data_IF_199520100534
#
_entry.id   IF_199520100534
#
_cell.length_a   1.000
_cell.length_b   1.000
_cell.length_c   1.000
_cell.angle_alpha   90.00
_cell.angle_beta   90.00
_cell.angle_gamma   90.00
#
_symmetry.space_group_name_H-M   'P 1'
#
loop_
_entity.id
_entity.type
_entity.pdbx_description
1 polymer ?
#
# COMPACT_ATOMS: atom_id res chain seq x y z
N UNK A 1 -25.66 1.94 -1.12
CA UNK A 1 -25.46 1.64 -2.64
C UNK A 1 -25.90 2.54 -3.69
N UNK A 2 -24.64 2.79 -4.82
CA UNK A 2 -24.67 3.87 -5.28
C UNK A 2 -25.67 3.60 -6.78
N UNK A 3 -26.14 4.33 -7.64
CA UNK A 3 -26.91 4.59 -9.04
C UNK A 3 -25.57 3.87 -9.51
N UNK A 4 -26.26 2.72 -10.79
CA UNK A 4 -25.63 1.92 -11.58
C UNK A 4 -24.92 3.11 -12.60
N UNK A 5 -24.01 2.57 -13.26
CA UNK A 5 -22.97 3.71 -13.94
C UNK A 5 -23.93 3.47 -15.27
N UNK A 6 -25.02 4.06 -15.79
CA UNK A 6 -25.86 3.51 -16.53
C UNK A 6 -25.81 4.87 -17.46
N UNK A 7 -26.29 5.26 -18.56
CA UNK A 7 -26.15 6.60 -19.79
C UNK A 7 -26.90 7.40 -18.96
N UNK A 8 -27.71 7.68 -18.21
CA UNK A 8 -28.41 8.55 -17.22
C UNK A 8 -27.35 9.15 -16.04
N UNK A 9 -27.06 7.72 -15.34
CA UNK A 9 -25.83 8.15 -14.78
C UNK A 9 -24.69 9.22 -15.20
N UNK A 10 -24.10 8.52 -16.64
CA UNK A 10 -23.31 9.37 -17.29
C UNK A 10 -23.69 11.13 -17.34
N UNK A 11 -24.87 11.18 -17.86
CA UNK A 11 -25.31 12.79 -18.31
C UNK A 11 -25.88 13.50 -16.82
N UNK A 12 -25.78 12.79 -15.66
CA UNK A 12 -25.61 13.60 -13.89
C UNK A 12 -24.62 13.71 -13.41
N UNK A 13 -23.68 13.13 -14.07
CA UNK A 13 -22.31 13.11 -13.49
C UNK A 13 -22.04 14.66 -13.40
N UNK A 14 -21.78 15.26 -14.93
CA UNK A 14 -21.06 16.57 -14.76
C UNK A 14 -21.89 17.99 -13.05
N UNK A 15 -23.29 17.33 -12.56
CA UNK A 15 -24.41 18.14 -12.26
C UNK A 15 -24.17 17.77 -10.98
N UNK A 16 -23.92 16.59 -10.36
CA UNK A 16 -23.78 15.87 -9.06
C UNK A 16 -22.56 16.00 -8.61
N UNK A 17 -21.55 16.35 -9.18
CA UNK A 17 -20.32 16.54 -9.28
C UNK A 17 -19.93 18.21 -8.57
N UNK A 18 -20.37 18.65 -9.28
CA UNK A 18 -20.43 20.26 -8.86
C UNK A 18 -21.22 20.53 -7.32
N UNK A 19 -22.21 19.75 -7.69
CA UNK A 19 -22.81 20.06 -6.23
C UNK A 19 -22.27 18.86 -5.02
N UNK A 20 -21.49 17.95 -5.45
CA UNK A 20 -20.64 17.37 -4.09
C UNK A 20 -19.28 18.25 -3.64
N UNK A 21 -19.01 19.45 -4.97
CA UNK A 21 -17.84 19.99 -4.57
C UNK A 21 -17.72 21.00 -3.83
N UNK A 22 -19.49 21.78 -3.65
CA UNK A 22 -19.39 23.04 -3.20
C UNK A 22 -19.97 22.55 -1.63
N UNK A 23 -20.53 21.47 -1.32
CA UNK A 23 -20.89 21.26 0.22
C UNK A 23 -19.82 20.77 0.93
N UNK A 24 -18.29 20.79 0.48
CA UNK A 24 -17.28 20.16 1.23
C UNK A 24 -16.87 21.44 1.85
N UNK A 25 -16.85 21.35 3.38
CA UNK A 25 -16.85 22.37 4.74
C UNK A 25 -16.09 21.65 5.56
N UNK A 26 -14.77 22.03 5.55
CA UNK A 26 -13.69 20.91 6.71
C UNK A 26 -13.67 22.44 7.25
N UNK A 27 -14.71 22.20 8.44
CA UNK A 27 -14.24 22.94 9.84
C UNK A 27 -13.06 22.37 10.70
N UNK A 28 -11.99 23.23 10.88
CA UNK A 28 -10.71 23.36 11.67
C UNK A 28 -10.91 24.26 13.16
N UNK A 29 -11.74 23.02 14.37
CA UNK A 29 -11.74 24.43 15.47
C UNK A 29 -9.85 24.49 15.78
N UNK A 30 -9.58 25.73 15.36
CA UNK A 30 -8.35 26.00 15.78
C UNK A 30 -7.91 26.12 17.49
N UNK A 31 -9.11 26.50 18.19
CA UNK A 31 -8.87 27.02 19.93
C UNK A 31 -8.79 25.42 20.38
N UNK A 32 -8.96 24.30 20.27
CA UNK A 32 -8.46 23.15 21.19
C UNK A 32 -7.27 22.20 20.25
N UNK A 33 -6.89 22.42 19.33
CA UNK A 33 -5.57 22.32 18.48
C UNK A 33 -4.50 22.13 19.26
N UNK A 34 -4.13 23.36 19.69
CA UNK A 34 -2.67 23.48 20.35
C UNK A 34 -2.34 22.74 21.56
N UNK A 35 -3.40 22.17 22.58
CA UNK A 35 -3.03 21.34 23.52
C UNK A 35 -2.78 20.24 23.32
N UNK A 36 -3.64 20.01 22.17
CA UNK A 36 -3.99 18.57 21.85
C UNK A 36 -2.28 18.09 20.94
N UNK A 37 -1.85 19.04 20.48
CA UNK A 37 -0.78 18.90 19.71
C UNK A 37 0.55 18.97 20.33
N UNK A 38 0.58 19.34 21.67
CA UNK A 38 1.56 19.28 22.50
C UNK A 38 1.47 17.62 22.43
N UNK A 39 0.67 17.01 23.37
CA UNK A 39 0.65 15.80 24.13
C UNK A 39 0.48 14.92 22.93
N UNK A 40 0.02 15.07 21.88
CA UNK A 40 0.21 14.37 20.76
C UNK A 40 1.67 14.29 19.97
N UNK A 41 2.65 15.05 20.53
CA UNK A 41 3.91 14.98 19.70
C UNK A 41 4.92 14.20 20.79
N UNK A 42 4.30 14.48 21.69
CA UNK A 42 5.08 13.86 23.04
C UNK A 42 4.58 11.74 23.23
N UNK A 43 3.76 12.02 22.60
CA UNK A 43 3.14 10.61 22.29
C UNK A 43 3.72 9.96 21.13
N UNK A 44 3.78 10.62 20.07
CA UNK A 44 4.75 10.10 19.00
C UNK A 44 5.80 10.41 18.62
N UNK A 45 6.70 11.08 19.96
CA UNK A 45 8.24 11.81 19.94
C UNK A 45 8.92 10.11 20.34
N UNK A 46 8.75 9.11 21.06
CA UNK A 46 9.12 7.52 20.94
C UNK A 46 9.34 7.10 19.62
N UNK A 47 7.99 6.94 18.73
CA UNK A 47 8.66 6.69 17.47
C UNK A 47 8.83 7.30 16.71
N UNK A 48 9.37 8.45 16.69
CA UNK A 48 10.48 9.45 15.94
C UNK A 48 11.72 9.19 16.13
N UNK A 49 11.65 9.44 17.22
CA UNK A 49 13.09 8.63 18.04
C UNK A 49 13.66 7.70 17.64
N UNK A 50 12.49 6.48 17.76
CA UNK A 50 12.97 5.34 17.21
C UNK A 50 13.73 5.14 15.79
N UNK A 51 12.65 5.93 14.71
CA UNK A 51 12.62 5.73 13.57
C UNK A 51 14.22 6.68 13.11
N UNK A 52 14.68 7.78 13.87
CA UNK A 52 15.52 8.53 13.69
C UNK A 52 16.87 7.60 14.15
N UNK A 53 16.88 7.13 15.46
CA UNK A 53 17.73 5.86 15.26
C UNK A 53 18.24 5.12 14.37
N UNK A 54 17.11 4.63 14.02
CA UNK A 54 17.54 3.71 12.88
C UNK A 54 18.28 4.27 11.51
N UNK A 55 17.31 5.23 11.02
CA UNK A 55 17.91 6.50 10.09
C UNK A 55 19.87 6.73 10.21
N UNK A 56 19.93 7.04 12.00
CA UNK A 56 21.47 7.43 12.11
C UNK A 56 22.43 6.20 11.79
N UNK A 57 21.80 4.82 11.89
CA UNK A 57 22.86 3.44 11.70
C UNK A 57 22.43 2.70 10.36
N UNK A 58 21.85 3.48 9.54
CA UNK A 58 21.80 2.33 8.28
C UNK A 58 22.77 2.39 7.36
N UNK A 59 23.89 3.66 7.58
CA UNK A 59 25.12 3.45 7.22
C UNK A 59 25.58 1.75 7.69
N UNK A 60 25.66 1.49 8.83
CA UNK A 60 25.95 0.23 9.98
C UNK A 60 25.30 -1.01 9.26
N UNK A 61 23.93 -0.73 9.02
CA UNK A 61 23.22 -1.80 8.28
C UNK A 61 23.39 -1.77 7.06
N UNK A 62 23.78 -1.15 6.45
CA UNK A 62 23.76 -1.49 4.73
C UNK A 62 25.51 -2.49 4.95
N UNK A 63 26.53 -1.81 6.02
CA UNK A 63 27.82 -2.85 5.93
C UNK A 63 27.54 -4.15 6.45
N UNK A 64 26.62 -4.04 7.27
CA UNK A 64 26.69 -5.69 7.62
C UNK A 64 25.96 -6.05 6.51
N UNK A 65 24.82 -5.72 5.97
CA UNK A 65 24.23 -6.49 4.87
C UNK A 65 25.27 -6.67 3.77
N UNK A 66 26.30 -5.92 3.50
CA UNK A 66 27.29 -6.53 2.80
C UNK A 66 28.25 -7.69 3.13
N UNK A 67 28.74 -7.60 4.28
CA UNK A 67 28.97 -8.36 4.64
C UNK A 67 28.17 -9.94 4.71
N UNK A 68 27.37 -10.10 5.16
CA UNK A 68 26.14 -11.22 5.23
C UNK A 68 26.34 -11.36 3.74
N UNK A 69 25.91 -10.33 2.59
CA UNK A 69 26.26 -11.08 1.50
C UNK A 69 27.66 -11.68 0.90
N UNK A 70 28.38 -11.07 1.15
CA UNK A 70 30.11 -11.68 0.88
C UNK A 70 30.12 -13.02 1.77
N UNK A 71 29.18 -13.40 2.56
CA UNK A 71 29.31 -14.77 3.00
C UNK A 71 29.22 -16.07 2.37
N UNK A 72 27.90 -15.49 1.43
CA UNK A 72 27.16 -16.51 0.51
C UNK A 72 28.23 -17.05 -0.16
N UNK A 73 28.08 -18.43 -0.88
CA UNK A 73 28.88 -18.71 -1.71
C UNK A 73 30.05 -19.09 -1.07
N UNK A 74 31.00 -18.88 0.11
CA UNK A 74 32.00 -19.06 0.58
C UNK A 74 31.82 -20.48 1.43
N UNK A 75 32.67 -21.87 0.84
CA UNK A 75 32.51 -23.31 1.50
C UNK A 75 32.35 -23.04 3.05
N UNK A 76 33.69 -21.97 3.28
CA UNK A 76 33.49 -22.23 5.08
C UNK A 76 32.79 -21.33 5.93
N UNK A 77 32.21 -20.65 5.52
CA UNK A 77 31.11 -19.77 6.56
C UNK A 77 29.47 -19.50 5.83
N UNK A 78 29.31 -20.62 4.89
CA UNK A 78 27.79 -20.66 4.13
C UNK A 78 27.17 -21.19 5.44
N UNK A 79 26.45 -19.93 5.71
CA UNK A 79 24.66 -20.80 6.77
C UNK A 79 23.89 -20.46 5.78
N UNK A 80 22.65 -20.82 5.88
CA UNK A 80 21.42 -21.27 5.33
C UNK A 80 20.75 -19.86 6.29
N UNK A 81 21.04 -19.05 7.63
CA UNK A 81 20.59 -18.35 7.99
C UNK A 81 20.77 -16.40 7.63
N UNK A 82 22.19 -16.82 6.99
CA UNK A 82 22.45 -15.70 6.28
C UNK A 82 21.52 -14.55 5.26
N UNK A 83 20.22 -15.69 4.37
CA UNK A 83 19.53 -14.84 3.65
C UNK A 83 18.09 -14.49 4.77
N UNK A 84 17.67 -15.25 5.47
CA UNK A 84 16.63 -14.70 6.95
C UNK A 84 17.14 -13.23 7.39
N UNK A 85 18.41 -13.20 8.20
CA UNK A 85 19.19 -12.33 8.08
C UNK A 85 19.06 -10.94 7.54
N UNK A 86 19.79 -11.15 5.96
CA UNK A 86 19.64 -9.91 5.61
C UNK A 86 18.14 -9.73 4.94
N UNK A 87 17.05 -10.51 4.97
CA UNK A 87 15.65 -10.04 4.59
C UNK A 87 15.61 -9.10 6.07
N UNK A 88 15.74 -9.53 7.49
CA UNK A 88 15.09 -8.51 8.63
C UNK A 88 16.12 -7.78 8.59
N UNK A 89 17.16 -7.37 8.52
CA UNK A 89 18.22 -5.91 8.45
C UNK A 89 16.98 -5.07 6.78
N UNK A 90 16.37 -5.78 5.83
CA UNK A 90 15.73 -4.40 5.27
C UNK A 90 14.73 -4.77 6.01
N UNK A 91 13.79 -5.44 6.42
CA UNK A 91 12.70 -5.28 7.28
C UNK A 91 12.95 -4.32 8.53
N UNK A 92 13.75 -3.91 9.13
CA UNK A 92 14.54 -2.83 10.20
C UNK A 92 14.85 -1.59 9.02
N UNK A 93 15.37 -1.80 8.00
CA UNK A 93 15.27 -0.17 6.93
C UNK A 93 14.34 0.27 6.61
N UNK A 94 12.73 -0.63 6.83
CA UNK A 94 11.42 -0.32 6.16
C UNK A 94 11.27 0.37 7.10
N UNK A 95 11.28 0.29 8.30
CA UNK A 95 10.53 0.64 9.66
C UNK A 95 10.71 2.17 9.97
N UNK A 96 11.79 2.90 9.49
CA UNK A 96 11.48 4.24 10.12
C UNK A 96 10.22 5.39 9.37
N UNK A 97 9.74 5.03 7.90
CA UNK A 97 8.82 5.22 7.47
C UNK A 97 7.39 5.18 7.61
N UNK A 98 6.96 3.42 8.22
CA UNK A 98 6.18 3.42 9.09
C UNK A 98 5.59 3.90 10.31
N UNK A 99 7.39 3.98 11.13
CA UNK A 99 6.66 4.59 12.22
C UNK A 99 6.51 6.25 11.76
N UNK A 100 7.23 7.04 11.38
CA UNK A 100 6.54 8.42 11.13
C UNK A 100 5.28 8.28 10.42
N UNK A 101 4.62 7.60 9.46
CA UNK A 101 3.20 7.41 9.00
C UNK A 101 2.17 7.39 10.63
N UNK A 102 2.74 6.14 11.43
CA UNK A 102 2.25 6.05 12.52
C UNK A 102 2.28 7.30 13.95
N UNK A 103 3.56 7.95 13.46
CA UNK A 103 3.75 8.80 14.55
C UNK A 103 2.31 10.05 13.77
N UNK A 104 2.62 10.36 12.87
CA UNK A 104 1.98 11.47 12.08
C UNK A 104 -0.17 10.73 12.59
N UNK A 105 0.07 9.89 11.99
CA UNK A 105 -1.26 9.39 12.42
C UNK A 105 -1.78 9.52 14.09
N UNK A 106 -1.17 9.54 14.99
CA UNK A 106 -1.56 9.61 16.33
C UNK A 106 -1.71 11.02 16.89
N UNK A 107 -0.53 12.15 15.99
CA UNK A 107 -1.21 13.15 16.03
C UNK A 107 -2.08 13.59 15.97
N UNK A 108 -3.07 13.08 14.58
CA UNK A 108 -4.02 13.57 13.95
C UNK A 108 -4.98 12.91 14.60
N UNK A 109 -5.13 11.65 15.39
CA UNK A 109 -5.90 10.95 16.16
C UNK A 109 -6.40 12.20 17.48
N UNK A 110 -5.35 12.62 17.74
CA UNK A 110 -4.89 13.18 19.41
C UNK A 110 -5.57 14.56 18.84
N UNK A 111 -5.79 15.30 17.33
CA UNK A 111 -6.40 16.65 17.20
C UNK A 111 -7.48 16.85 17.17
N UNK A 112 -8.60 15.24 17.66
CA UNK A 112 -10.33 14.88 17.97
C UNK A 112 -11.02 15.71 16.44
N UNK A 113 -10.00 15.90 15.66
CA UNK A 113 -10.94 16.51 14.15
C UNK A 113 -11.98 15.59 14.06
N UNK A 114 -13.27 15.72 13.30
CA UNK A 114 -14.37 14.83 12.72
C UNK A 114 -13.92 13.72 11.94
N UNK A 115 -12.85 13.88 11.48
CA UNK A 115 -12.23 12.57 10.53
C UNK A 115 -10.73 11.97 11.23
N UNK A 116 -10.46 12.42 12.50
CA UNK A 116 -9.17 11.68 13.16
C UNK A 116 -9.33 10.32 13.02
N UNK A 117 -10.54 9.83 13.45
CA UNK A 117 -9.99 8.49 13.83
C UNK A 117 -10.15 7.58 12.08
N UNK A 118 -10.61 8.36 11.14
CA UNK A 118 -10.53 7.96 9.84
C UNK A 118 -9.07 7.94 9.60
N UNK A 119 -8.56 9.23 9.80
CA UNK A 119 -6.86 9.02 10.07
C UNK A 119 -6.01 8.39 10.34
N UNK A 120 -6.30 8.17 11.97
CA UNK A 120 -5.61 6.89 12.09
C UNK A 120 -5.80 5.61 11.64
N UNK A 121 -6.73 5.16 11.29
CA UNK A 121 -7.25 3.91 10.61
C UNK A 121 -6.09 4.25 9.55
N UNK A 122 -6.27 4.77 8.74
CA UNK A 122 -5.97 5.16 7.80
C UNK A 122 -3.95 4.90 7.67
N UNK A 123 -3.92 5.80 8.72
CA UNK A 123 -2.50 5.61 8.88
C UNK A 123 -1.81 4.49 9.41
N UNK A 124 -2.79 3.27 10.07
CA UNK A 124 -2.14 2.29 10.71
C UNK A 124 -2.13 1.50 9.29
N UNK A 125 -2.98 1.47 8.50
CA UNK A 125 -3.09 0.27 7.26
C UNK A 125 -2.10 1.21 6.37
N UNK A 126 -2.03 2.16 6.16
CA UNK A 126 -0.89 2.97 5.23
C UNK A 126 0.69 2.60 5.70
N UNK A 127 0.80 2.35 7.20
CA UNK A 127 2.17 1.79 7.40
C UNK A 127 2.35 0.02 7.41
N UNK A 128 1.50 -0.40 7.70
CA UNK A 128 1.42 -1.62 6.84
C UNK A 128 1.93 -2.18 5.40
N UNK A 129 0.52 -1.42 4.30
CA UNK A 129 1.62 -0.89 3.31
C UNK A 129 2.05 -0.42 3.19
N UNK A 130 2.96 0.25 3.67
CA UNK A 130 4.84 0.44 3.11
C UNK A 130 5.80 -0.15 3.50
N UNK A 131 5.54 -1.11 4.98
CA UNK A 131 6.01 -2.17 5.46
C UNK A 131 6.35 -3.38 4.15
N UNK A 132 5.04 -3.47 3.80
CA UNK A 132 4.99 -5.08 3.06
C UNK A 132 5.73 -4.80 1.43
N UNK A 133 5.06 -3.47 1.44
CA UNK A 133 5.61 -3.25 -0.37
C UNK A 133 7.52 -2.41 -0.19
N UNK A 134 7.55 -1.76 0.64
CA UNK A 134 8.83 -1.55 1.03
C UNK A 134 10.19 -2.12 1.19
N UNK A 135 9.56 -3.28 1.77
CA UNK A 135 10.28 -4.50 1.93
C UNK A 135 10.20 -5.13 0.67
N UNK A 136 9.78 -5.52 -0.11
CA UNK A 136 9.91 -5.88 -1.51
C UNK A 136 10.84 -4.95 -2.20
N UNK A 137 10.53 -3.77 -2.35
CA UNK A 137 11.51 -2.55 -3.01
C UNK A 137 12.74 -2.75 -2.47
N UNK A 138 13.39 -3.23 -1.13
CA UNK A 138 14.27 -3.10 -0.50
C UNK A 138 15.24 -4.58 -0.71
N UNK A 139 14.19 -5.61 -1.12
CA UNK A 139 15.07 -6.64 -1.30
C UNK A 139 14.93 -6.91 -3.19
N UNK A 140 14.75 -5.84 -4.01
CA UNK A 140 15.12 -5.95 -5.47
C UNK A 140 16.11 -4.80 -5.13
N UNK A 141 16.45 -4.17 -4.46
CA UNK A 141 17.63 -2.88 -4.63
C UNK A 141 18.70 -3.90 -5.30
N UNK A 142 19.33 -2.79 -5.92
CA UNK A 142 20.48 -2.76 -6.82
C UNK A 142 21.76 -3.98 -5.80
N UNK A 143 22.00 -4.87 -6.05
CA UNK A 143 22.66 -5.45 -5.11
C UNK A 143 22.26 -6.26 -3.43
N UNK A 144 21.06 -5.90 -3.77
CA UNK A 144 19.88 -6.30 -2.64
C UNK A 144 19.81 -8.03 -2.25
N UNK A 145 19.11 -8.15 -1.61
CA UNK A 145 19.00 -10.06 -1.41
C UNK A 145 18.67 -10.61 -2.65
N UNK A 146 17.41 -10.10 -3.36
CA UNK A 146 17.39 -10.90 -4.64
C UNK A 146 18.66 -11.12 -5.67
N UNK A 147 19.41 -10.26 -5.63
CA UNK A 147 20.26 -10.40 -6.79
C UNK A 147 21.64 -11.20 -6.03
N UNK A 148 21.89 -10.32 -4.62
CA UNK A 148 22.73 -11.49 -4.52
C UNK A 148 23.03 -12.70 -3.46
N UNK A 149 21.85 -12.84 -3.16
CA UNK A 149 21.55 -14.28 -2.24
C UNK A 149 21.03 -15.32 -2.90
N UNK A 150 20.11 -14.81 -3.97
CA UNK A 150 18.97 -15.82 -4.73
C UNK A 150 19.62 -15.74 -6.62
N UNK A 151 20.79 -15.08 -6.82
CA UNK A 151 21.17 -15.02 -7.73
C UNK A 151 20.29 -14.33 -8.93
N UNK A 152 19.11 -13.42 -8.80
CA UNK A 152 18.70 -12.86 -9.76
C UNK A 152 18.97 -12.06 -10.78
N UNK A 153 18.91 -12.18 -12.05
CA UNK A 153 19.50 -10.97 -13.09
C UNK A 153 19.13 -9.39 -12.85
N UNK A 154 19.68 -8.62 -12.54
CA UNK A 154 19.92 -7.06 -12.19
C UNK A 154 18.92 -6.20 -13.21
N UNK A 155 18.70 -7.15 -14.41
CA UNK A 155 17.55 -6.05 -15.32
C UNK A 155 16.39 -6.72 -15.13
N UNK A 156 16.48 -7.73 -14.66
CA UNK A 156 14.68 -8.51 -14.36
C UNK A 156 14.51 -7.85 -13.11
N UNK A 157 15.26 -7.90 -11.83
CA UNK A 157 14.93 -6.79 -10.66
C UNK A 157 14.70 -5.45 -10.42
N UNK A 158 15.44 -4.68 -11.79
CA UNK A 158 14.83 -3.37 -11.83
C UNK A 158 13.67 -3.10 -12.32
N UNK A 159 13.32 -4.42 -13.63
CA UNK A 159 11.72 -3.92 -14.17
C UNK A 159 10.92 -4.18 -13.19
N UNK A 160 11.19 -5.31 -11.65
CA UNK A 160 10.08 -5.88 -11.19
C UNK A 160 9.89 -4.36 -9.56
N UNK A 161 11.31 -4.03 -9.87
CA UNK A 161 11.50 -2.93 -8.43
C UNK A 161 10.20 -1.69 -9.23
N UNK A 162 10.48 -0.97 -10.62
CA UNK A 162 9.68 0.19 -11.58
C UNK A 162 8.20 -0.44 -11.19
N UNK A 163 7.23 -1.42 -11.29
CA UNK A 163 6.08 -2.03 -11.28
C UNK A 163 5.74 -2.40 -9.76
N UNK A 164 6.27 -2.44 -8.84
CA UNK A 164 6.14 -2.75 -7.87
C UNK A 164 5.98 -1.13 -7.11
N UNK A 165 6.41 -0.16 -7.90
CA UNK A 165 6.40 1.35 -7.60
C UNK A 165 5.06 1.77 -8.16
N UNK A 166 4.75 1.77 -9.17
CA UNK A 166 3.57 1.97 -10.56
C UNK A 166 2.24 1.45 -9.26
N UNK A 167 2.25 -0.15 -9.34
CA UNK A 167 1.36 -0.67 -8.32
C UNK A 167 0.75 -0.14 -6.97
N UNK A 168 2.02 0.06 -6.58
CA UNK A 168 2.00 0.57 -5.43
C UNK A 168 1.06 1.57 -5.52
N UNK A 169 1.56 2.57 -5.89
CA UNK A 169 1.20 4.23 -6.33
C UNK A 169 -0.51 3.94 -6.16
N UNK A 170 -0.99 2.72 -7.53
CA UNK A 170 -1.90 2.73 -8.05
C UNK A 170 -2.60 2.58 -7.07
N UNK A 171 -2.16 1.70 -5.89
CA UNK A 171 -3.50 0.88 -5.15
C UNK A 171 -3.92 2.07 -3.67
N UNK A 172 -2.82 3.12 -3.34
CA UNK A 172 -3.28 4.16 -2.64
C UNK A 172 -4.66 4.22 -2.43
N UNK A 173 -5.03 5.04 -3.66
CA UNK A 173 -6.10 5.97 -3.52
C UNK A 173 -7.61 4.83 -2.77
N UNK A 174 -7.40 3.42 -3.48
CA UNK A 174 -8.66 1.99 -2.88
C UNK A 174 -8.39 2.15 -1.60
N UNK A 175 -7.28 2.08 -1.22
CA UNK A 175 -6.42 1.58 -0.11
C UNK A 175 -7.37 2.92 1.31
N UNK A 176 -7.30 3.86 0.72
CA UNK A 176 -8.13 5.31 1.81
C UNK A 176 -9.62 5.05 1.53
N UNK A 177 -10.03 4.82 -0.11
CA UNK A 177 -11.56 4.52 0.09
C UNK A 177 -12.59 3.27 0.87
N UNK A 178 -11.49 2.68 0.98
CA UNK A 178 -11.69 1.07 1.60
C UNK A 178 -11.81 1.55 3.02
N UNK A 179 -10.72 2.66 3.79
CA UNK A 179 -10.63 2.97 5.17
C UNK A 179 -12.48 3.90 5.30
N UNK A 180 -12.54 4.77 3.97
CA UNK A 180 -14.14 5.47 4.43
C UNK A 180 -14.91 4.53 4.28
N UNK A 181 -14.97 3.64 3.88
CA UNK A 181 -15.90 2.62 3.39
C UNK A 181 -16.31 1.76 4.87
N UNK A 182 -14.83 1.49 5.54
CA UNK A 182 -15.14 0.45 6.60
C UNK A 182 -15.77 1.91 8.24
N UNK A 183 -15.47 2.72 7.95
CA UNK A 183 -16.07 3.53 9.09
C UNK A 183 -16.62 4.99 8.99
N UNK A 184 -17.10 5.08 7.91
CA UNK A 184 -18.09 6.06 7.01
C UNK A 184 -19.00 5.79 6.06
N UNK A 185 -19.81 4.50 6.16
CA UNK A 185 -20.59 4.13 4.91
C UNK A 185 -21.97 4.60 4.52
N UNK A 186 -22.33 5.59 5.19
CA UNK A 186 -23.23 6.56 5.01
C UNK A 186 -23.38 7.57 4.11
N UNK A 187 -21.64 8.25 4.34
CA UNK A 187 -21.50 9.20 3.55
C UNK A 187 -20.74 8.72 1.57
N UNK A 188 -20.74 7.16 1.74
CA UNK A 188 -20.68 6.75 0.31
C UNK A 188 -21.82 6.68 0.00
N UNK A 189 -23.16 6.80 0.14
CA UNK A 189 -24.88 6.28 -0.29
C UNK A 189 -25.12 7.39 -1.42
N UNK A 190 -23.97 8.34 -1.79
CA UNK A 190 -24.46 9.57 -3.06
C UNK A 190 -23.41 9.79 -3.62
N UNK A 191 -21.98 8.93 -3.16
CA UNK A 191 -20.40 9.63 -3.68
C UNK A 191 -19.82 9.12 -4.97
N UNK A 192 -20.31 10.47 -6.02
CA UNK A 192 -20.59 9.92 -7.37
C UNK A 192 -19.01 9.84 -7.79
N UNK A 193 -18.29 10.80 -7.36
CA UNK A 193 -17.04 11.63 -7.02
C UNK A 193 -16.07 10.28 -6.77
N UNK A 194 -16.60 9.26 -5.49
CA UNK A 194 -15.57 8.47 -5.69
C UNK A 194 -16.07 7.24 -6.31
N UNK A 195 -17.50 7.05 -6.72
CA UNK A 195 -17.72 6.08 -7.10
C UNK A 195 -16.77 5.75 -9.02
N UNK A 196 -16.77 7.19 -9.54
CA UNK A 196 -16.05 7.70 -10.58
C UNK A 196 -14.35 7.07 -10.50
N UNK A 197 -13.90 7.93 -9.56
CA UNK A 197 -12.55 7.94 -9.05
C UNK A 197 -12.04 6.36 -8.63
N UNK A 198 -12.46 5.81 -7.86
CA UNK A 198 -12.24 3.98 -7.96
C UNK A 198 -12.77 3.07 -9.48
N UNK A 199 -13.71 3.59 -10.34
CA UNK A 199 -13.79 2.87 -11.03
C UNK A 199 -12.58 2.86 -12.53
N UNK A 200 -11.98 4.38 -12.28
CA UNK A 200 -11.04 4.96 -12.57
C UNK A 200 -9.68 4.17 -12.31
N UNK A 201 -9.45 4.04 -10.89
CA UNK A 201 -8.63 3.64 -10.31
C UNK A 201 -8.17 2.07 -10.27
N UNK A 202 -9.85 1.26 -10.56
CA UNK A 202 -9.38 -0.24 -11.12
C UNK A 202 -8.77 -0.38 -12.27
N UNK A 203 -9.41 0.51 -13.42
CA UNK A 203 -9.33 0.29 -14.24
C UNK A 203 -7.55 0.37 -14.88
N UNK A 204 -6.64 1.09 -14.04
CA UNK A 204 -5.26 1.62 -14.07
C UNK A 204 -4.58 0.80 -13.46
N UNK A 205 -5.19 0.25 -12.38
CA UNK A 205 -4.65 -1.56 -11.48
C UNK A 205 -4.78 -2.58 -12.47
N UNK A 206 -5.99 -3.03 -13.35
CA UNK A 206 -6.07 -3.87 -14.24
C UNK A 206 -5.13 -3.90 -15.38
N UNK A 207 -4.84 -2.62 -16.10
CA UNK A 207 -4.10 -2.22 -17.16
C UNK A 207 -2.39 -2.53 -16.50
N UNK A 208 -2.17 -1.89 -15.36
CA UNK A 208 -0.48 -2.35 -14.63
C UNK A 208 -0.53 -3.79 -14.53
N UNK A 209 -1.38 -4.34 -14.09
CA UNK A 209 -1.00 -5.88 -13.29
C UNK A 209 -0.88 -6.62 -14.80
N UNK A 210 -1.65 -6.10 -15.77
CA UNK A 210 -1.92 -7.04 -17.38
C UNK A 210 -0.45 -7.20 -17.99
N UNK A 211 0.55 -6.28 -18.11
CA UNK A 211 2.04 -7.13 -18.53
C UNK A 211 2.64 -8.33 -17.61
N UNK A 212 2.48 -7.62 -16.39
CA UNK A 212 2.98 -8.96 -15.40
C UNK A 212 2.03 -10.17 -15.17
N UNK A 213 1.17 -10.17 -15.50
CA UNK A 213 0.10 -11.54 -15.88
C UNK A 213 0.77 -12.33 -17.03
N UNK A 214 0.94 -11.40 -18.41
CA UNK A 214 1.30 -11.81 -19.52
C UNK A 214 2.90 -12.48 -19.37
N UNK A 215 3.64 -11.95 -18.72
CA UNK A 215 4.86 -12.27 -18.55
C UNK A 215 4.95 -13.49 -17.67
N UNK A 216 3.60 -13.56 -17.00
CA UNK A 216 4.37 -14.71 -15.76
C UNK A 216 3.51 -16.04 -16.58
N UNK A 217 2.73 -16.03 -17.68
CA UNK A 217 1.92 -17.09 -18.29
C UNK A 217 2.69 -17.66 -19.42
N UNK A 218 3.75 -16.79 -19.88
CA UNK A 218 4.69 -17.06 -20.75
C UNK A 218 6.18 -17.94 -20.16
N UNK A 219 5.71 -17.76 -19.34
CA UNK A 219 7.27 -18.31 -18.28
C UNK A 219 6.71 -19.79 -17.81
N UNK A 220 7.07 -21.06 -18.88
CA UNK A 220 7.42 -22.06 -18.75
C UNK A 220 7.99 -22.89 -17.98
N UNK A 221 8.78 -22.10 -17.07
CA UNK A 221 9.26 -22.53 -15.69
C UNK A 221 8.63 -22.59 -14.35
N UNK A 222 7.69 -21.52 -14.68
CA UNK A 222 6.39 -21.32 -13.68
C UNK A 222 5.87 -22.52 -12.87
N UNK A 223 5.80 -22.49 -11.15
CA UNK A 223 5.50 -23.46 -10.99
C UNK A 223 4.11 -23.04 -11.14
N UNK A 224 2.84 -23.91 -10.89
CA UNK A 224 1.53 -23.99 -11.39
C UNK A 224 0.86 -23.36 -10.49
N UNK A 225 1.08 -23.31 -9.49
CA UNK A 225 0.28 -22.53 -7.87
C UNK A 225 0.96 -21.45 -8.40
N UNK A 226 2.04 -20.31 -8.42
CA UNK A 226 1.99 -19.29 -8.89
C UNK A 226 1.56 -18.49 -9.98
N UNK A 227 1.33 -19.21 -11.01
CA UNK A 227 0.81 -19.02 -11.44
C UNK A 227 -0.94 -19.08 -11.92
N UNK A 228 -1.40 -19.58 -11.11
CA UNK A 228 -3.31 -19.47 -10.68
C UNK A 228 -3.12 -18.28 -9.76
N UNK A 229 -2.38 -18.44 -8.50
CA UNK A 229 -2.10 -16.83 -7.76
C UNK A 229 -2.45 -15.93 -8.35
N UNK A 230 -1.85 -15.75 -9.33
CA UNK A 230 -1.15 -14.31 -10.08
C UNK A 230 -2.73 -14.40 -11.09
N UNK A 231 -3.09 -14.88 -11.93
CA UNK A 231 -3.96 -14.79 -12.74
C UNK A 231 -5.54 -14.61 -11.73
N UNK A 232 -5.57 -15.22 -10.69
CA UNK A 232 -7.14 -14.87 -10.05
C UNK A 232 -6.42 -13.50 -9.14
N UNK A 233 -5.71 -12.79 -8.81
CA UNK A 233 -4.96 -11.65 -8.33
C UNK A 233 -5.74 -10.72 -9.76
N UNK A 234 -4.81 -10.85 -10.49
CA UNK A 234 -4.95 -10.10 -11.53
C UNK A 234 -6.72 -9.89 -12.51
N UNK A 235 -7.31 -10.94 -12.36
CA UNK A 235 -9.04 -10.63 -12.29
C UNK A 235 -9.92 -10.19 -11.56
N UNK A 236 -9.58 -9.93 -9.98
CA UNK A 236 -10.17 -9.47 -9.41
C UNK A 236 -10.53 -7.61 -9.65
N UNK A 237 -9.29 -7.00 -10.00
CA UNK A 237 -9.89 -5.89 -10.18
C UNK A 237 -10.89 -5.68 -11.21
N UNK A 238 -11.28 -6.29 -12.27
CA UNK A 238 -11.91 -6.49 -13.03
C UNK A 238 -13.44 -7.09 -12.49
N UNK A 239 -13.24 -7.54 -11.84
CA UNK A 239 -14.24 -7.92 -11.30
C UNK A 239 -14.98 -7.01 -10.17
N UNK A 240 -14.11 -6.35 -9.34
CA UNK A 240 -14.65 -5.10 -8.85
C UNK A 240 -14.85 -4.23 -9.49
N UNK A 241 -14.67 -3.74 -10.82
CA UNK A 241 -15.35 -2.74 -11.62
C UNK A 241 -16.28 -2.93 -12.34
N UNK A 242 -16.75 -4.46 -12.41
CA UNK A 242 -18.25 -4.29 -12.77
C UNK A 242 -18.98 -4.52 -11.87
N UNK A 243 -18.64 -4.52 -10.58
CA UNK A 243 -19.65 -4.09 -9.53
C UNK A 243 -19.68 -3.07 -9.10
N UNK A 244 -18.43 -2.27 -9.25
CA UNK A 244 -18.76 -0.67 -9.09
C UNK A 244 -19.88 -0.06 -10.27
N UNK A 245 -19.60 -0.67 -11.47
CA UNK A 245 -20.30 -0.06 -12.56
C UNK A 245 -21.78 -0.66 -12.17
N UNK A 246 -22.59 -1.46 -11.69
CA UNK A 246 -23.44 -1.92 -11.44
C UNK A 246 -24.45 -1.81 -10.34
N UNK A 247 -23.49 -0.41 -9.51
CA UNK A 247 -24.23 0.02 -8.49
C UNK A 247 -23.70 -0.22 -6.87
N UNK A 248 -22.90 -1.47 -6.90
CA UNK A 248 -22.51 -2.16 -5.59
C UNK A 248 -21.55 -1.09 -5.29
N UNK A 249 -20.91 0.10 -4.95
CA UNK A 249 -19.23 1.07 -4.32
C UNK A 249 -19.27 0.54 -3.13
N UNK A 250 -20.48 0.00 -2.26
CA UNK A 250 -19.79 0.24 -0.92
C UNK A 250 -19.32 -1.68 -0.84
N UNK A 251 -19.87 -2.50 -1.16
CA UNK A 251 -19.69 -3.47 -1.34
C UNK A 251 -17.86 -3.82 -2.13
N UNK A 252 -17.58 -2.93 -3.28
CA UNK A 252 -16.51 -3.22 -4.02
C UNK A 252 -14.96 -2.41 -2.99
N UNK A 253 -16.10 -1.32 -2.21
CA UNK A 253 -14.48 -0.30 -1.50
C UNK A 253 -14.37 -1.75 -0.59
N UNK A 254 -15.44 -2.76 0.44
CA UNK A 254 -15.28 -3.84 1.31
C UNK A 254 -13.95 -4.73 0.88
N UNK A 255 -14.08 -5.65 -0.56
CA UNK A 255 -13.95 -5.99 -1.32
C UNK A 255 -12.58 -5.94 -1.27
N UNK A 256 -12.36 -4.89 -2.05
CA UNK A 256 -11.12 -4.25 -2.09
C UNK A 256 -9.67 -4.00 -1.12
N UNK A 257 -10.52 -3.67 -0.45
CA UNK A 257 -9.88 -3.95 1.10
C UNK A 257 -9.62 -5.37 1.54
N UNK A 258 -10.22 -6.48 1.59
CA UNK A 258 -9.91 -7.78 1.82
C UNK A 258 -9.01 -8.23 0.40
N UNK A 259 -8.74 -7.97 -0.50
CA UNK A 259 -8.21 -8.03 -1.42
C UNK A 259 -6.73 -7.73 -1.45
N UNK A 260 -7.05 -6.27 -0.97
CA UNK A 260 -5.39 -5.79 -0.51
C UNK A 260 -4.99 -6.40 0.40
N UNK A 261 -5.22 -7.09 1.99
CA UNK A 261 -4.66 -7.59 2.49
C UNK A 261 -4.56 -9.10 2.37
N UNK A 262 -5.05 -10.02 1.05
CA UNK A 262 -5.00 -11.29 0.04
C UNK A 262 -3.39 -10.67 -0.25
N UNK A 263 -3.08 -10.08 -1.28
CA UNK A 263 -1.91 -9.42 -2.00
C UNK A 263 -1.41 -9.52 -0.87
N UNK A 264 -1.26 -8.60 0.21
CA UNK A 264 0.17 -8.42 1.19
C UNK A 264 0.39 -10.30 1.62
N UNK A 265 -0.58 -10.80 1.93
CA UNK A 265 -0.26 -12.49 2.32
C UNK A 265 0.38 -13.35 1.43
N UNK A 266 0.42 -12.67 -0.18
CA UNK A 266 0.67 -13.64 -1.22
C UNK A 266 2.03 -12.90 -1.20
N UNK A 267 2.43 -12.20 -0.99
CA UNK A 267 3.93 -11.39 -1.17
C UNK A 267 4.96 -11.43 0.11
N UNK A 268 4.39 -12.22 0.91
CA UNK A 268 5.17 -13.26 2.09
C UNK A 268 5.49 -14.25 2.31
N UNK A 269 4.14 -14.97 1.51
CA UNK A 269 4.39 -16.68 1.26
C UNK A 269 5.17 -16.41 0.11
#
# INVERSE_FOLDING_TARGET
>A
SNRPMDWDWIKAFPQTLKDEFKSMKITVNWEKAWPAVFIAFLAGLPLLLIAGLIHWRLGWLKAYQQKLASAVGSLRNDSQLNTPKAILIDLIRALPVCLIILAVGLILLTMQLNISALLWSFSKKLAIFWLVFGLCWKVLEKNGVAVRHFGMPEQQTSHWRRQIVRISLALLPIHFWSVVAELSPLHLMDDVLGQAMIFFNLLLIAFLVWPMCRESWRDKESHTMRLVTITVLSIIPIALMVLTATGYFYTTLRLSGRWIETVYLVIIW
#
